data_IF_627517987962
#
_entry.id   IF_627517987962
#
_cell.length_a   1.000
_cell.length_b   1.000
_cell.length_c   1.000
_cell.angle_alpha   90.00
_cell.angle_beta   90.00
_cell.angle_gamma   90.00
#
_symmetry.space_group_name_H-M   'P 1'
#
loop_
_entity.id
_entity.type
_entity.pdbx_description
1 polymer ?
#
# COMPACT_ATOMS: atom_id res chain seq x y z
N UNK A 1 -18.87 15.50 27.43
CA UNK A 1 -17.96 15.48 27.10
C UNK A 1 -18.12 14.09 26.37
N UNK A 2 -18.36 14.38 24.46
CA UNK A 2 -18.41 13.55 23.60
C UNK A 2 -17.06 13.13 23.03
N UNK A 3 -16.68 11.93 23.26
CA UNK A 3 -16.19 10.85 22.90
C UNK A 3 -16.70 10.06 21.18
N UNK A 4 -16.75 11.26 20.58
CA UNK A 4 -17.06 10.51 19.05
C UNK A 4 -16.36 9.11 18.89
N UNK A 5 -17.15 8.15 17.57
CA UNK A 5 -15.84 7.05 18.07
C UNK A 5 -14.68 7.31 17.30
N UNK A 6 -13.50 6.60 17.78
CA UNK A 6 -12.49 6.65 17.67
C UNK A 6 -12.39 6.09 15.88
N UNK A 7 -12.09 6.97 14.97
CA UNK A 7 -12.74 6.48 13.57
C UNK A 7 -10.94 6.06 12.90
N UNK A 8 -11.18 4.60 13.23
CA UNK A 8 -10.24 3.98 13.32
C UNK A 8 -9.68 3.86 11.73
N UNK A 9 -8.44 4.60 11.90
CA UNK A 9 -7.81 4.79 10.27
C UNK A 9 -7.69 3.24 9.93
N UNK A 10 -8.20 3.43 8.65
CA UNK A 10 -7.79 1.89 7.52
C UNK A 10 -6.52 1.40 7.95
N UNK A 11 -6.15 0.07 7.82
CA UNK A 11 -5.17 -0.62 7.35
C UNK A 11 -4.61 -1.17 5.86
N UNK A 12 -6.57 -1.50 5.79
CA UNK A 12 -6.83 -2.20 4.80
C UNK A 12 -7.39 -1.91 3.49
N UNK A 13 -7.11 -1.99 2.41
CA UNK A 13 -7.99 -1.79 1.09
C UNK A 13 -8.20 -2.92 -0.03
N UNK A 14 -9.38 -2.87 0.30
CA UNK A 14 -10.42 -4.26 -0.03
C UNK A 14 -10.16 -3.97 -2.02
N UNK A 15 -10.64 -4.70 -2.69
CA UNK A 15 -10.93 -5.01 -4.02
C UNK A 15 -11.76 -4.22 -4.53
N UNK A 16 -11.32 -2.95 -5.21
CA UNK A 16 -12.32 -2.49 -5.92
C UNK A 16 -12.66 -0.84 -5.28
N UNK A 17 -11.62 -0.85 -3.97
CA UNK A 17 -11.11 0.20 -3.09
C UNK A 17 -10.13 1.20 -4.23
N UNK A 18 -10.12 2.12 -3.54
CA UNK A 18 -9.26 3.17 -4.33
C UNK A 18 -8.55 4.36 -3.32
N UNK A 19 -7.29 3.97 -3.06
CA UNK A 19 -6.31 5.34 -2.29
C UNK A 19 -6.44 6.04 -3.33
N UNK A 20 -6.27 7.39 -3.29
CA UNK A 20 -6.22 8.52 -3.87
C UNK A 20 -4.99 9.30 -3.44
N UNK A 21 -4.37 10.33 -3.84
CA UNK A 21 -3.98 11.19 -3.60
C UNK A 21 -4.64 11.75 -2.27
N UNK A 22 -3.91 12.25 -0.83
CA UNK A 22 -4.22 12.78 0.20
C UNK A 22 -4.92 11.87 1.15
N UNK A 23 -5.53 10.49 0.75
CA UNK A 23 -5.64 9.48 1.38
C UNK A 23 -4.21 8.82 1.45
N UNK A 24 -4.53 7.79 3.17
CA UNK A 24 -3.58 7.50 3.60
C UNK A 24 -4.04 5.64 3.94
N UNK A 25 -3.07 4.70 4.27
CA UNK A 25 -3.68 3.43 5.46
C UNK A 25 -2.38 3.67 6.45
N UNK A 26 -2.81 3.55 7.53
CA UNK A 26 -2.40 3.41 8.47
C UNK A 26 -1.88 1.64 9.32
N UNK A 27 -1.01 1.58 9.57
CA UNK A 27 -0.88 0.29 10.63
C UNK A 27 -1.74 0.32 11.55
N UNK A 28 -1.86 -0.87 12.04
CA UNK A 28 -3.47 -1.13 12.72
C UNK A 28 -2.96 -0.55 14.51
N UNK A 29 -1.40 -0.62 14.56
CA UNK A 29 -0.77 0.49 15.88
C UNK A 29 -0.72 1.96 15.38
N UNK A 30 -0.97 2.20 14.13
CA UNK A 30 -0.44 3.64 13.82
C UNK A 30 0.62 3.81 13.65
N UNK A 31 2.03 2.79 13.60
CA UNK A 31 3.21 2.79 13.47
C UNK A 31 3.96 3.66 12.12
N UNK A 32 3.40 2.49 10.95
CA UNK A 32 3.78 3.03 10.10
C UNK A 32 2.59 3.51 9.29
N UNK A 33 2.26 3.90 7.85
CA UNK A 33 1.54 4.72 7.08
C UNK A 33 1.77 4.61 5.23
N UNK A 34 0.93 4.79 4.78
CA UNK A 34 1.19 4.10 3.28
C UNK A 34 0.24 5.26 2.58
N UNK A 35 0.72 6.02 1.60
CA UNK A 35 0.03 6.29 0.33
C UNK A 35 1.26 7.29 -0.14
N UNK A 36 0.66 7.75 -0.98
CA UNK A 36 1.13 9.15 -1.90
C UNK A 36 1.93 10.12 -1.63
N UNK A 37 3.33 10.77 -1.74
CA UNK A 37 3.69 11.53 -1.34
C UNK A 37 4.58 12.71 -3.08
N UNK A 38 5.06 13.62 -2.89
CA UNK A 38 6.24 14.22 -3.22
C UNK A 38 7.29 15.11 -2.80
N UNK A 39 8.61 14.43 -3.05
CA UNK A 39 9.41 14.34 -2.33
C UNK A 39 10.10 16.10 -2.79
N UNK A 40 10.49 17.15 -1.72
CA UNK A 40 10.46 18.70 -2.01
C UNK A 40 9.45 19.17 -2.67
N UNK A 41 9.67 20.04 -3.59
CA UNK A 41 9.29 20.66 -4.83
C UNK A 41 8.81 20.06 -5.88
N UNK A 42 8.84 19.07 -6.11
CA UNK A 42 9.08 18.01 -7.28
C UNK A 42 7.58 17.92 -7.85
N UNK A 43 7.30 18.13 -9.19
CA UNK A 43 6.19 17.72 -9.98
C UNK A 43 5.43 16.43 -9.68
N UNK A 44 6.47 15.31 -9.50
CA UNK A 44 6.47 13.75 -9.11
C UNK A 44 5.94 13.46 -8.19
N UNK A 45 4.89 12.50 -8.09
CA UNK A 45 4.75 11.76 -7.25
C UNK A 45 5.00 10.36 -6.88
N UNK A 46 4.79 9.59 -5.69
CA UNK A 46 4.95 8.44 -5.59
C UNK A 46 4.81 7.51 -4.70
N UNK A 47 4.19 6.58 -4.40
CA UNK A 47 3.38 5.46 -3.31
C UNK A 47 4.84 5.26 -2.81
N UNK A 48 4.89 5.36 -1.08
CA UNK A 48 5.41 5.14 -0.13
C UNK A 48 4.93 4.52 1.26
N UNK A 49 6.06 3.59 1.94
CA UNK A 49 5.60 3.44 3.18
C UNK A 49 6.73 4.56 4.07
N UNK A 50 6.20 4.69 5.02
CA UNK A 50 7.02 5.69 6.09
C UNK A 50 6.18 5.66 7.53
N UNK A 51 7.94 5.57 8.55
CA UNK A 51 7.11 5.80 10.10
C UNK A 51 5.56 7.13 10.50
N UNK A 52 5.04 7.06 10.92
CA UNK A 52 3.98 7.78 11.06
C UNK A 52 4.50 9.15 11.57
N UNK A 53 5.19 8.75 12.65
CA UNK A 53 6.09 9.83 13.51
C UNK A 53 7.32 10.66 12.95
N UNK A 54 7.64 10.45 11.40
CA UNK A 54 8.95 10.55 10.72
C UNK A 54 8.94 10.48 9.27
N UNK A 55 7.74 11.65 9.01
CA UNK A 55 8.01 12.04 7.44
C UNK A 55 9.09 12.31 6.31
N UNK A 56 10.38 12.42 6.98
CA UNK A 56 11.51 12.66 6.81
C UNK A 56 11.96 12.14 5.43
N UNK A 57 11.82 10.49 5.51
CA UNK A 57 12.46 9.25 4.29
C UNK A 57 11.06 8.40 4.36
N UNK A 58 10.85 8.00 3.06
CA UNK A 58 10.42 6.71 3.15
C UNK A 58 11.08 5.39 2.90
N UNK A 59 10.60 4.87 4.03
CA UNK A 59 11.43 3.12 4.55
C UNK A 59 11.12 2.56 2.55
N UNK A 60 10.04 2.52 1.97
CA UNK A 60 9.95 1.66 0.76
C UNK A 60 9.51 2.68 -0.40
N UNK A 61 9.30 2.71 -1.47
CA UNK A 61 8.58 3.16 -2.88
C UNK A 61 8.10 2.52 -3.98
N UNK A 62 6.96 2.12 -3.97
CA UNK A 62 6.68 1.43 -5.00
C UNK A 62 6.64 1.64 -6.72
N UNK A 63 6.81 2.91 -6.69
CA UNK A 63 7.60 3.30 -8.45
C UNK A 63 8.27 3.95 -8.05
N UNK A 64 9.67 3.51 -7.76
CA UNK A 64 10.83 4.41 -7.62
C UNK A 64 11.31 4.59 -8.79
N UNK A 65 10.95 4.09 -10.19
CA UNK A 65 11.72 3.68 -11.11
C UNK A 65 10.69 4.47 -12.34
N UNK A 66 9.26 4.75 -12.09
CA UNK A 66 8.53 4.83 -12.82
C UNK A 66 7.80 6.06 -12.07
N UNK A 67 8.54 7.32 -11.31
CA UNK A 67 7.27 8.16 -10.95
C UNK A 67 6.00 8.86 -12.06
N UNK A 68 5.29 9.45 -11.39
CA UNK A 68 3.88 9.72 -11.64
C UNK A 68 3.96 11.24 -11.81
N UNK A 69 3.19 11.95 -12.80
CA UNK A 69 3.50 13.43 -12.88
C UNK A 69 2.12 13.62 -11.80
N UNK A 70 2.36 14.53 -10.80
CA UNK A 70 1.45 15.73 -10.47
C UNK A 70 0.25 14.45 -8.94
N UNK A 71 -0.71 15.13 -8.92
CA UNK A 71 -1.26 14.28 -7.44
C UNK A 71 -2.28 13.69 -8.62
N UNK A 72 -1.85 12.83 -9.60
CA UNK A 72 -2.69 11.47 -10.39
C UNK A 72 -3.00 10.22 -10.17
N UNK A 73 -2.14 9.94 -8.91
CA UNK A 73 -1.70 8.47 -8.77
C UNK A 73 -3.12 7.88 -8.03
N UNK A 74 -3.54 6.70 -8.33
CA UNK A 74 -4.36 6.06 -7.84
C UNK A 74 -4.24 4.69 -7.55
N UNK A 75 -3.97 3.74 -5.92
CA UNK A 75 -3.55 2.55 -5.69
C UNK A 75 -4.93 2.08 -5.31
N UNK A 76 -4.78 0.81 -6.19
CA UNK A 76 -6.16 -0.28 -6.36
C UNK A 76 -6.15 -1.24 -6.91
N UNK A 77 -7.06 -2.15 -5.99
CA UNK A 77 -7.39 -3.62 -6.54
C UNK A 77 -8.03 -4.02 -7.17
N UNK A 78 -8.14 -4.54 -8.36
CA UNK A 78 -9.04 -4.61 -9.77
C UNK A 78 -10.12 -5.70 -9.33
N UNK A 79 -11.02 -5.88 -10.26
CA UNK A 79 -12.02 -7.00 -10.12
C UNK A 79 -11.32 -8.45 -10.42
N UNK A 80 -9.62 -8.14 -10.85
CA UNK A 80 -9.25 -9.74 -11.15
C UNK A 80 -8.31 -9.97 -9.96
N UNK A 81 -8.25 -8.89 -9.09
CA UNK A 81 -7.16 -9.13 -8.01
C UNK A 81 -5.94 -8.79 -8.01
N UNK A 82 -5.55 -7.92 -9.25
CA UNK A 82 -4.60 -6.85 -9.31
C UNK A 82 -4.47 -5.73 -8.95
N UNK A 83 -2.89 -5.97 -8.22
CA UNK A 83 -2.87 -4.51 -7.37
C UNK A 83 -1.50 -3.73 -8.43
N UNK A 84 -2.34 -2.63 -8.61
CA UNK A 84 -1.78 -1.70 -9.12
C UNK A 84 -1.97 -0.20 -9.02
N UNK A 85 -1.29 0.54 -9.67
CA UNK A 85 -0.91 2.28 -9.34
C UNK A 85 -1.83 2.42 -10.93
N UNK A 86 -2.90 3.46 -10.80
CA UNK A 86 -3.68 3.86 -12.14
C UNK A 86 -3.15 5.26 -11.92
N UNK A 87 -2.56 5.99 -12.85
CA UNK A 87 -2.26 7.32 -13.45
C UNK A 87 -2.54 8.24 -14.74
N UNK A 88 -2.69 9.18 -14.89
CA UNK A 88 -3.26 9.66 -16.16
C UNK A 88 -4.87 8.49 -16.63
N UNK A 89 -5.23 9.07 -17.65
CA UNK A 89 -6.37 8.74 -18.03
C UNK A 89 -5.54 7.12 -19.27
N UNK A 90 -6.03 6.53 -17.84
CA UNK A 90 -5.71 4.96 -19.04
C UNK A 90 -4.52 4.35 -18.78
N UNK A 91 -2.97 4.79 -18.16
CA UNK A 91 -1.93 4.35 -17.73
C UNK A 91 -2.13 3.73 -16.55
N UNK A 92 -1.35 2.77 -16.30
CA UNK A 92 -1.36 1.83 -14.51
C UNK A 92 0.23 1.18 -14.66
N UNK A 93 0.65 1.33 -13.65
CA UNK A 93 1.64 0.45 -12.91
C UNK A 93 1.22 -0.78 -12.33
N UNK A 94 1.50 -2.07 -12.62
CA UNK A 94 1.36 -2.73 -12.19
C UNK A 94 2.51 -3.04 -10.54
N UNK A 95 2.03 -3.89 -9.73
CA UNK A 95 2.84 -4.26 -8.84
C UNK A 95 2.94 -5.84 -8.61
N UNK A 96 1.43 -6.18 -8.83
CA UNK A 96 1.30 -7.49 -9.06
C UNK A 96 0.43 -7.99 -9.35
N UNK A 97 0.36 -8.91 -10.95
CA UNK A 97 -0.96 -9.46 -11.23
C UNK A 97 -1.12 -11.14 -11.38
N UNK A 98 -2.34 -10.76 -10.97
CA UNK A 98 -2.93 -12.40 -10.74
C UNK A 98 -3.58 -12.59 -12.40
N UNK A 99 -2.32 -14.17 -13.00
CA UNK A 99 -1.95 -14.13 -13.94
C UNK A 99 -3.22 -15.38 -14.68
N UNK A 100 -3.93 -15.87 -14.08
CA UNK A 100 -5.07 -17.23 -13.92
C UNK A 100 -6.57 -16.72 -14.20
N UNK A 101 -6.91 -16.39 -12.50
CA UNK A 101 -8.38 -16.66 -12.56
C UNK A 101 -8.46 -15.67 -11.29
N UNK A 102 -9.66 -15.19 -12.06
CA UNK A 102 -10.13 -13.08 -10.78
C UNK A 102 -9.88 -14.36 -9.53
N UNK A 103 -9.42 -13.58 -8.68
CA UNK A 103 -9.26 -14.14 -6.96
C UNK A 103 -9.78 -12.91 -6.23
N UNK A 104 -10.71 -13.18 -5.14
CA UNK A 104 -10.91 -11.92 -3.96
C UNK A 104 -9.95 -12.06 -3.61
N UNK A 105 -9.59 -10.01 -3.68
CA UNK A 105 -8.26 -10.09 -2.30
C UNK A 105 -8.32 -8.93 -1.67
N UNK A 106 -7.19 -8.59 -0.59
CA UNK A 106 -7.24 -7.29 0.08
C UNK A 106 -5.66 -7.06 0.24
N UNK A 107 -5.16 -5.50 0.26
CA UNK A 107 -4.04 -5.81 0.74
C UNK A 107 -3.58 -4.46 2.35
N UNK A 108 -3.01 -5.42 3.12
CA UNK A 108 -3.13 -4.75 4.71
C UNK A 108 -2.13 -4.12 4.46
N UNK A 109 -1.57 -2.97 5.32
CA UNK A 109 -0.19 -2.75 6.14
C UNK A 109 0.08 -3.25 7.38
N UNK A 110 1.08 -3.63 7.70
CA UNK A 110 1.21 -4.38 8.74
C UNK A 110 1.99 -3.53 9.90
N UNK A 111 1.69 -3.35 11.52
CA UNK A 111 2.82 -2.98 12.37
C UNK A 111 4.09 -3.02 11.85
N UNK A 112 4.82 -4.09 11.37
CA UNK A 112 5.86 -4.26 10.41
C UNK A 112 6.70 -3.29 9.56
N UNK A 113 5.53 -2.63 8.82
CA UNK A 113 5.58 -1.51 7.90
C UNK A 113 5.76 -2.47 6.73
N UNK A 114 5.19 -3.91 6.63
CA UNK A 114 5.56 -4.75 5.55
C UNK A 114 3.68 -4.49 4.72
N UNK A 115 3.53 -3.97 3.53
CA UNK A 115 2.44 -3.89 2.90
C UNK A 115 2.08 -5.02 2.12
N UNK A 116 1.09 -6.21 2.51
CA UNK A 116 1.03 -7.54 1.99
C UNK A 116 -0.30 -7.55 1.26
N UNK A 117 -0.42 -8.01 0.21
CA UNK A 117 -1.47 -8.66 -1.05
C UNK A 117 -1.53 -10.00 -0.39
N UNK A 118 -3.18 -10.27 0.10
CA UNK A 118 -3.64 -11.83 0.20
C UNK A 118 -4.85 -11.81 -0.23
N UNK A 119 -5.27 -13.45 -0.85
CA UNK A 119 -6.19 -13.91 -1.31
C UNK A 119 -7.06 -14.18 0.03
N UNK A 120 -8.02 -13.68 -0.32
CA UNK A 120 -9.37 -14.13 0.57
C UNK A 120 -10.32 -15.45 0.21
N UNK A 121 -10.46 -16.24 1.17
CA UNK A 121 -11.69 -17.17 1.17
C UNK A 121 -13.25 -16.70 1.10
N UNK A 122 -14.17 -17.30 0.82
CA UNK A 122 -15.49 -16.43 1.08
C UNK A 122 -15.96 -15.93 2.37
N UNK A 123 -15.52 -16.43 3.67
CA UNK A 123 -15.60 -15.77 4.72
C UNK A 123 -14.82 -14.64 4.87
N UNK A 124 -13.61 -14.07 4.47
CA UNK A 124 -12.86 -13.19 4.71
C UNK A 124 -11.95 -13.94 5.17
N UNK A 125 -11.52 -14.97 5.77
CA UNK A 125 -9.88 -15.21 5.83
C UNK A 125 -8.85 -15.24 5.12
N UNK A 126 -7.99 -14.86 5.63
CA UNK A 126 -6.64 -15.13 4.39
C UNK A 126 -6.64 -16.52 4.31
N UNK A 127 -6.76 -16.74 2.87
CA UNK A 127 -5.80 -18.03 2.27
C UNK A 127 -4.79 -18.51 2.13
N UNK A 128 -4.04 -17.31 1.02
CA UNK A 128 -2.69 -17.23 0.77
C UNK A 128 -2.18 -15.53 0.60
N UNK A 129 -1.03 -15.62 1.08
CA UNK A 129 -0.22 -14.15 0.37
C UNK A 129 0.12 -14.51 -0.88
N UNK A 130 -0.18 -13.29 -1.65
CA UNK A 130 0.12 -13.47 -2.60
C UNK A 130 1.18 -12.57 -3.83
N UNK A 131 1.56 -11.51 -2.40
CA UNK A 131 2.46 -10.77 -2.84
C UNK A 131 2.45 -9.66 -1.52
N UNK A 132 4.07 -9.37 -0.94
CA UNK A 132 4.68 -8.37 -0.42
C UNK A 132 5.40 -7.16 -0.92
N UNK A 133 5.39 -6.34 -0.35
CA UNK A 133 6.12 -5.37 -0.53
C UNK A 133 7.69 -5.07 0.21
N UNK A 134 8.00 -6.03 0.95
CA UNK A 134 9.61 -6.41 1.41
C UNK A 134 10.51 -6.72 0.56
N UNK A 135 9.50 -7.77 -0.41
CA UNK A 135 9.96 -8.79 -1.40
C UNK A 135 11.03 -7.43 -2.96
N UNK A 136 10.27 -6.61 -2.69
CA UNK A 136 10.95 -5.48 -3.76
C UNK A 136 11.20 -4.19 -2.68
N UNK A 137 12.42 -4.54 -2.30
CA UNK A 137 13.25 -3.55 -1.13
C UNK A 137 13.48 -2.04 -2.28
N UNK A 138 12.85 -0.86 -2.55
CA UNK A 138 13.21 0.01 -3.09
C UNK A 138 13.98 1.29 -2.16
N UNK A 139 13.86 1.42 -0.80
CA UNK A 139 14.29 1.86 -0.13
C UNK A 139 15.20 1.26 1.09
N UNK A 140 15.76 2.51 2.46
CA UNK A 140 16.50 1.50 3.69
C UNK A 140 15.97 0.39 4.07
N UNK A 141 16.59 -0.76 3.94
CA UNK A 141 16.39 -1.97 4.32
C UNK A 141 15.51 -1.52 5.75
N UNK A 142 14.64 -1.85 5.75
CA UNK A 142 13.80 -1.94 7.05
C UNK A 142 14.47 -3.39 7.71
N UNK A 143 14.69 -3.33 9.20
CA UNK A 143 15.56 -4.46 10.08
C UNK A 143 14.31 -5.59 9.66
N UNK A 144 15.05 -6.44 8.87
CA UNK A 144 13.78 -7.73 9.20
C UNK A 144 14.40 -8.50 10.56
N UNK A 145 13.41 -8.36 11.27
CA UNK A 145 13.12 -9.06 12.74
C UNK A 145 13.37 -10.40 12.16
N UNK A 146 14.58 -11.15 11.84
CA UNK A 146 14.96 -12.40 11.97
C UNK A 146 14.71 -13.07 13.52
N UNK A 147 13.62 -13.15 13.94
CA UNK A 147 13.92 -14.34 15.25
C UNK A 147 13.43 -15.76 14.63
N UNK A 148 13.83 -16.73 14.29
CA UNK A 148 14.20 -18.03 13.91
C UNK A 148 15.51 -18.61 13.97
N UNK A 149 16.04 -19.11 14.94
CA UNK A 149 16.22 -20.18 15.72
C UNK A 149 15.84 -21.20 16.82
#
# INVERSE_FOLDING_TARGET
MFIGPSDSQPDTLAQGQQLKDGMQLFSASGIFRLGFFKPGNSNTSYLGIWYNRNNEKAAWIANRNNPILENSGVLTIDQYGNLKILYNIGDSIELYSVHQEAVNTSATLLDSGNFVLSELNPDGSIKQELWQSFDYPTGTLLPKNETGV
#
